data_IF_501647292083
#
_entry.id   IF_501647292083
#
_cell.length_a   1.000
_cell.length_b   1.000
_cell.length_c   1.000
_cell.angle_alpha   90.00
_cell.angle_beta   90.00
_cell.angle_gamma   90.00
#
_symmetry.space_group_name_H-M   'P 1'
#
loop_
_entity.id
_entity.type
_entity.pdbx_description
1 polymer ?
#
# COMPACT_ATOMS: atom_id res chain seq x y z
N UNK A 1 -17.57 -18.22 24.02
CA UNK A 1 -17.73 -16.35 24.00
C UNK A 1 -16.09 -16.40 23.00
N UNK A 2 -16.26 -16.03 22.00
CA UNK A 2 -15.17 -15.48 21.27
C UNK A 2 -14.48 -14.62 21.59
N UNK A 3 -13.48 -14.18 22.37
CA UNK A 3 -12.46 -13.04 22.41
C UNK A 3 -12.81 -12.07 21.35
N UNK A 4 -12.83 -10.31 21.83
CA UNK A 4 -12.87 -9.39 21.13
C UNK A 4 -11.46 -8.85 20.97
N UNK A 5 -11.62 -8.24 19.63
CA UNK A 5 -9.54 -7.53 19.53
C UNK A 5 -9.07 -7.36 20.15
N UNK A 6 -9.49 -6.40 21.32
CA UNK A 6 -8.68 -5.73 22.24
C UNK A 6 -8.36 -6.40 22.99
N UNK A 7 -9.03 -7.80 23.87
CA UNK A 7 -8.73 -8.19 24.34
C UNK A 7 -7.65 -9.49 24.16
N UNK A 8 -7.56 -10.09 22.81
CA UNK A 8 -6.75 -10.75 21.79
C UNK A 8 -5.40 -10.09 22.45
N UNK A 9 -5.79 -8.56 21.69
CA UNK A 9 -4.44 -7.72 21.69
C UNK A 9 -3.97 -7.83 23.00
N UNK A 10 -4.63 -7.73 23.95
CA UNK A 10 -3.90 -7.65 25.60
C UNK A 10 -2.89 -8.84 26.12
N UNK A 11 -3.96 -9.90 25.64
CA UNK A 11 -3.23 -11.45 25.89
C UNK A 11 -1.64 -11.61 24.88
N UNK A 12 -1.90 -10.87 23.98
CA UNK A 12 -0.71 -11.24 22.50
C UNK A 12 0.14 -10.28 23.51
N UNK A 13 -0.09 -9.12 23.82
CA UNK A 13 1.13 -8.30 24.39
C UNK A 13 1.67 -8.58 25.63
N UNK A 14 1.09 -10.09 26.22
CA UNK A 14 2.06 -10.38 27.00
C UNK A 14 2.55 -11.78 27.07
N UNK A 15 2.63 -12.42 25.32
CA UNK A 15 3.18 -13.08 24.93
C UNK A 15 2.34 -14.33 24.89
N UNK A 16 1.04 -14.27 25.02
CA UNK A 16 0.18 -15.65 24.80
C UNK A 16 0.11 -15.35 23.56
N UNK A 17 0.77 -16.94 23.34
CA UNK A 17 0.84 -17.98 22.13
C UNK A 17 -1.05 -18.63 21.91
N UNK A 18 -1.51 -18.69 22.78
CA UNK A 18 -2.92 -19.19 22.12
C UNK A 18 -3.55 -18.05 21.86
N UNK A 19 -3.61 -16.82 22.36
CA UNK A 19 -4.04 -15.60 21.63
C UNK A 19 -3.54 -15.24 20.38
N UNK A 20 -2.38 -15.73 19.80
CA UNK A 20 -1.34 -15.34 18.65
C UNK A 20 -2.71 -16.35 17.63
N UNK A 21 -2.70 -17.36 18.44
CA UNK A 21 -3.67 -18.78 17.17
C UNK A 21 -5.23 -18.33 16.63
N UNK A 22 -5.49 -17.53 18.02
CA UNK A 22 -7.23 -17.10 17.77
C UNK A 22 -7.26 -16.40 17.09
N UNK A 23 -6.11 -15.34 16.86
CA UNK A 23 -5.68 -14.14 15.95
C UNK A 23 -5.98 -14.60 14.64
N UNK A 24 -4.89 -15.67 14.60
CA UNK A 24 -4.36 -16.53 12.91
C UNK A 24 -5.65 -16.61 12.28
N UNK A 25 -6.74 -18.12 13.24
CA UNK A 25 -7.76 -18.38 12.81
C UNK A 25 -9.06 -17.60 12.44
N UNK A 26 -9.01 -16.37 13.33
CA UNK A 26 -10.02 -14.91 12.88
C UNK A 26 -9.35 -14.62 11.62
N UNK A 27 -8.02 -14.35 11.45
CA UNK A 27 -7.88 -13.11 10.16
C UNK A 27 -6.92 -13.97 9.18
N UNK A 28 -6.47 -15.10 9.36
CA UNK A 28 -5.79 -15.84 8.23
C UNK A 28 -6.08 -16.14 6.78
N UNK A 29 -8.23 -16.41 6.73
CA UNK A 29 -8.36 -16.59 5.73
C UNK A 29 -8.87 -15.19 4.70
N UNK A 30 -9.38 -14.24 5.73
CA UNK A 30 -9.85 -12.91 5.11
C UNK A 30 -8.33 -11.81 4.46
N UNK A 31 -7.11 -12.32 5.31
CA UNK A 31 -6.14 -11.71 4.53
C UNK A 31 -5.73 -12.75 3.31
N UNK A 32 -6.20 -13.93 3.44
CA UNK A 32 -5.45 -14.76 2.00
C UNK A 32 -6.06 -14.41 0.90
N UNK A 33 -7.93 -13.85 1.13
CA UNK A 33 -8.88 -13.64 0.38
C UNK A 33 -8.47 -12.22 -0.28
N UNK A 34 -7.70 -11.40 0.89
CA UNK A 34 -7.33 -9.88 0.48
C UNK A 34 -6.48 -10.11 -0.58
N UNK A 35 -5.36 -11.08 -0.45
CA UNK A 35 -4.25 -11.47 -0.83
C UNK A 35 -4.43 -11.58 -2.58
N UNK A 36 -5.47 -12.47 -2.33
CA UNK A 36 -5.88 -13.45 -3.76
C UNK A 36 -6.75 -12.63 -5.20
N UNK A 37 -7.44 -11.60 -4.34
CA UNK A 37 -7.84 -10.50 -4.94
C UNK A 37 -6.77 -9.76 -5.73
N UNK A 38 -5.83 -9.23 -5.05
CA UNK A 38 -4.76 -8.30 -5.28
C UNK A 38 -3.75 -9.28 -6.30
N UNK A 39 -3.24 -10.20 -5.66
CA UNK A 39 -2.13 -11.01 -6.10
C UNK A 39 -2.22 -11.76 -7.05
N UNK A 40 -3.19 -11.99 -7.33
CA UNK A 40 -4.03 -13.17 -8.12
C UNK A 40 -3.33 -14.48 -8.38
N UNK A 41 -2.56 -14.91 -7.24
CA UNK A 41 -1.33 -15.79 -7.15
C UNK A 41 -1.59 -16.87 -5.76
N UNK A 42 -1.92 -18.11 -5.76
CA UNK A 42 -2.10 -18.31 -4.45
C UNK A 42 -0.92 -18.89 -3.65
N UNK A 43 0.17 -18.47 -3.98
CA UNK A 43 1.68 -18.95 -3.39
C UNK A 43 1.92 -17.60 -3.06
N UNK A 44 1.42 -16.52 -3.70
CA UNK A 44 1.70 -15.16 -3.27
C UNK A 44 1.28 -14.85 -2.03
N UNK A 45 -0.31 -15.22 -1.78
CA UNK A 45 -1.15 -14.85 -0.97
C UNK A 45 -1.16 -15.67 0.32
N UNK A 46 -0.47 -16.85 0.46
CA UNK A 46 0.17 -17.67 1.62
C UNK A 46 1.33 -17.21 2.01
N UNK A 47 2.28 -16.48 1.37
CA UNK A 47 3.75 -15.67 1.70
C UNK A 47 2.87 -14.41 2.15
N UNK A 48 1.93 -13.61 1.32
CA UNK A 48 1.24 -12.41 2.14
C UNK A 48 1.34 -12.70 4.22
N UNK A 49 0.03 -13.86 3.64
CA UNK A 49 -0.42 -14.35 5.09
C UNK A 49 0.74 -14.51 6.36
N UNK A 50 1.23 -15.26 5.70
CA UNK A 50 2.88 -15.34 7.00
C UNK A 50 3.76 -14.27 7.06
N UNK A 51 3.74 -13.64 5.92
CA UNK A 51 4.29 -12.42 6.70
C UNK A 51 3.99 -11.53 7.06
N UNK A 52 2.31 -11.24 7.33
CA UNK A 52 1.55 -10.40 8.31
C UNK A 52 1.77 -10.76 9.57
N UNK A 53 1.66 -12.00 9.97
CA UNK A 53 1.75 -12.99 11.24
C UNK A 53 2.74 -12.86 11.87
N UNK A 54 4.37 -12.97 10.54
CA UNK A 54 5.56 -12.62 11.31
C UNK A 54 6.16 -11.40 11.76
N UNK A 55 5.20 -10.46 11.12
CA UNK A 55 5.22 -8.77 11.91
C UNK A 55 4.48 -8.30 12.69
N UNK A 56 3.57 -9.64 12.68
CA UNK A 56 2.59 -9.47 14.14
C UNK A 56 2.99 -9.81 15.50
N UNK A 57 3.75 -10.92 15.04
CA UNK A 57 4.77 -11.33 16.21
C UNK A 57 6.01 -10.65 16.68
N UNK A 58 6.63 -10.18 15.69
CA UNK A 58 7.79 -9.21 16.01
C UNK A 58 7.54 -8.05 16.98
N UNK A 59 6.55 -7.53 16.24
CA UNK A 59 5.82 -6.58 16.79
C UNK A 59 4.52 -6.61 18.02
N UNK A 60 4.43 -7.36 18.26
CA UNK A 60 3.32 -7.74 19.27
C UNK A 60 3.48 -6.85 20.48
N UNK A 61 4.59 -6.31 21.31
CA UNK A 61 4.50 -6.32 22.26
C UNK A 61 4.69 -4.36 22.20
N UNK A 62 4.49 -3.65 20.75
CA UNK A 62 4.51 -2.35 20.75
C UNK A 62 2.84 -2.22 20.05
N UNK A 63 2.28 -3.08 20.38
CA UNK A 63 0.64 -2.78 19.46
C UNK A 63 0.12 -1.51 20.25
N UNK A 64 -1.22 -0.92 19.61
CA UNK A 64 -1.49 0.33 19.96
C UNK A 64 -2.90 0.17 20.20
N UNK A 65 -3.61 0.08 21.87
CA UNK A 65 -4.46 -0.35 21.61
C UNK A 65 -5.98 0.94 20.81
N UNK A 66 -5.43 1.99 20.87
CA UNK A 66 -6.32 2.78 20.02
C UNK A 66 -7.11 2.80 18.28
N UNK A 67 -6.10 1.94 17.86
CA UNK A 67 -6.39 1.89 16.75
C UNK A 67 -6.94 0.71 16.11
N UNK A 68 -7.80 0.30 15.36
CA UNK A 68 -8.68 -0.83 15.04
C UNK A 68 -7.42 -1.87 14.79
N UNK A 69 -7.47 -2.72 15.56
CA UNK A 69 -6.67 -4.17 15.34
C UNK A 69 -6.58 -5.11 13.84
N UNK A 70 -7.51 -5.05 13.36
CA UNK A 70 -8.05 -5.17 11.78
C UNK A 70 -7.46 -4.27 11.02
N UNK A 71 -7.73 -3.44 11.49
CA UNK A 71 -6.82 -2.29 9.91
C UNK A 71 -5.40 -2.48 10.37
N UNK A 72 -5.03 -2.47 11.60
CA UNK A 72 -3.36 -2.51 11.64
C UNK A 72 -2.74 -3.81 10.84
N UNK A 73 -3.80 -5.34 10.86
CA UNK A 73 -3.45 -6.24 9.88
C UNK A 73 -3.24 -6.20 8.46
N UNK A 74 -4.55 -5.87 7.88
CA UNK A 74 -4.62 -4.90 6.53
C UNK A 74 -3.54 -4.13 6.07
N UNK A 75 -3.18 -3.03 7.00
CA UNK A 75 -2.34 -2.11 6.99
C UNK A 75 -0.96 -2.97 6.48
N UNK A 76 -0.57 -3.90 7.28
CA UNK A 76 0.70 -4.93 7.08
C UNK A 76 0.21 -5.47 5.44
N UNK A 77 -0.39 -6.19 5.61
CA UNK A 77 -0.63 -6.75 4.30
C UNK A 77 -0.60 -5.78 3.04
N UNK A 78 -1.00 -5.11 3.13
CA UNK A 78 -1.35 -4.11 2.12
C UNK A 78 -0.06 -3.26 1.33
N UNK A 79 0.76 -2.95 2.67
CA UNK A 79 1.99 -2.70 2.65
C UNK A 79 3.07 -3.50 1.64
N UNK A 80 2.71 -4.88 2.11
CA UNK A 80 3.33 -6.28 1.63
C UNK A 80 3.38 -6.01 0.07
N UNK A 81 2.19 -6.01 -0.23
CA UNK A 81 1.66 -5.99 -1.84
C UNK A 81 2.25 -5.02 -2.33
N UNK A 82 1.94 -4.04 -1.98
CA UNK A 82 2.98 -2.55 -2.62
C UNK A 82 4.30 -2.89 -2.93
N UNK A 83 5.22 -3.21 -1.85
CA UNK A 83 5.98 -3.86 -1.83
C UNK A 83 6.72 -4.88 -3.02
N UNK A 84 5.80 -5.57 -3.08
CA UNK A 84 5.97 -7.00 -4.47
C UNK A 84 5.44 -6.36 -5.65
N UNK A 85 4.49 -5.42 -6.07
CA UNK A 85 4.51 -4.42 -7.05
C UNK A 85 5.71 -3.76 -7.70
N UNK A 86 6.33 -2.92 -6.85
CA UNK A 86 7.26 -1.85 -6.99
C UNK A 86 8.32 -2.83 -7.67
N UNK A 87 8.59 -4.21 -6.81
CA UNK A 87 9.81 -5.25 -7.43
C UNK A 87 9.73 -5.65 -8.52
N UNK A 88 8.47 -5.70 -8.63
CA UNK A 88 7.74 -6.34 -10.49
C UNK A 88 7.98 -5.39 -11.08
N UNK A 89 7.63 -4.27 -11.05
CA UNK A 89 7.94 -2.55 -12.06
C UNK A 89 8.92 -2.43 -11.94
N UNK A 90 10.19 -2.48 -11.55
CA UNK A 90 11.48 -2.25 -11.22
C UNK A 90 12.20 -3.86 -11.80
N UNK A 91 12.07 -4.52 -12.04
CA UNK A 91 12.06 -6.03 -12.93
C UNK A 91 11.84 -5.83 -14.43
N UNK A 92 10.31 -5.09 -14.38
CA UNK A 92 10.18 -4.99 -15.87
C UNK A 92 10.78 -4.23 -17.14
N UNK A 93 11.00 -2.49 -15.72
CA UNK A 93 12.02 -1.47 -15.87
C UNK A 93 13.26 -2.22 -16.65
N UNK A 94 14.03 -2.56 -15.83
CA UNK A 94 15.17 -3.11 -15.57
C UNK A 94 15.28 -3.97 -17.45
N UNK A 95 14.35 -5.13 -17.14
CA UNK A 95 14.00 -5.81 -18.79
C UNK A 95 14.38 -5.39 -19.77
N UNK A 96 13.38 -3.92 -19.74
CA UNK A 96 12.91 -3.70 -20.78
C UNK A 96 14.25 -2.54 -21.02
N UNK A 97 14.94 -1.78 -20.00
CA UNK A 97 15.84 -1.03 -20.24
C UNK A 97 17.30 -2.38 -20.88
N UNK A 98 16.81 -2.94 -20.50
CA UNK A 98 17.93 -4.49 -20.90
C UNK A 98 17.80 -4.85 -22.19
N UNK A 99 16.60 -5.02 -22.66
CA UNK A 99 16.02 -5.53 -24.08
C UNK A 99 16.18 -4.71 -25.15
N UNK A 100 15.86 -3.36 -24.72
CA UNK A 100 15.60 -1.90 -25.47
C UNK A 100 17.30 -1.79 -25.90
N UNK A 101 17.77 -2.10 -25.21
CA UNK A 101 19.53 -2.11 -25.88
C UNK A 101 19.80 -3.68 -27.07
N UNK A 102 19.08 -4.27 -27.34
CA UNK A 102 19.02 -4.99 -27.73
C UNK A 102 17.90 -6.24 -28.63
N UNK A 103 17.25 -5.54 -29.12
CA UNK A 103 15.44 -5.22 -30.42
C UNK A 103 14.12 -4.98 -29.81
N UNK A 104 13.97 -4.41 -30.97
CA UNK A 104 12.19 -4.50 -31.24
C UNK A 104 11.57 -5.08 -30.95
N UNK A 105 10.47 -5.45 -30.43
CA UNK A 105 9.51 -6.43 -30.09
C UNK A 105 8.32 -6.39 -29.32
N UNK A 106 7.64 -5.74 -29.87
CA UNK A 106 6.33 -5.97 -28.36
C UNK A 106 5.60 -7.38 -27.91
N UNK A 107 5.66 -7.53 -26.73
CA UNK A 107 4.28 -8.33 -26.59
C UNK A 107 3.87 -8.01 -25.67
N UNK A 108 2.11 -7.49 -25.76
CA UNK A 108 1.11 -7.43 -25.33
C UNK A 108 1.03 -8.24 -24.22
N UNK A 109 0.55 -8.52 -23.20
CA UNK A 109 -0.26 -9.63 -22.66
C UNK A 109 -1.68 -8.99 -22.08
N UNK A 110 -1.97 -9.54 -22.60
CA UNK A 110 -4.07 -9.34 -22.12
C UNK A 110 -4.10 -10.55 -21.01
N UNK A 111 -4.46 -9.45 -19.96
CA UNK A 111 -5.38 -9.92 -18.97
C UNK A 111 -4.85 -9.00 -17.66
N UNK A 112 -4.23 -7.69 -18.03
CA UNK A 112 -4.68 -7.26 -16.83
C UNK A 112 -5.45 -6.30 -16.96
N UNK A 113 -5.95 -5.97 -15.67
CA UNK A 113 -6.91 -5.07 -15.63
C UNK A 113 -5.82 -3.70 -15.93
N UNK A 114 -6.20 -3.01 -16.65
CA UNK A 114 -5.11 -1.89 -17.52
C UNK A 114 -4.90 -0.96 -16.70
N UNK A 115 -3.79 -1.12 -15.93
CA UNK A 115 -3.10 -0.57 -15.05
C UNK A 115 -2.05 1.06 -15.68
N UNK A 116 -2.49 0.67 -16.91
CA UNK A 116 -2.25 1.98 -17.55
C UNK A 116 -3.54 2.81 -17.65
N UNK A 117 -5.16 2.82 -17.63
CA UNK A 117 -5.61 3.16 -17.86
C UNK A 117 -6.04 3.69 -16.14
N UNK A 118 -6.17 3.08 -15.40
CA UNK A 118 -6.18 3.70 -14.00
C UNK A 118 -5.10 4.86 -13.67
N UNK A 119 -3.70 4.93 -14.09
CA UNK A 119 -2.81 5.45 -14.31
C UNK A 119 -3.33 7.27 -14.88
N UNK A 120 -3.78 6.80 -16.15
CA UNK A 120 -4.52 7.62 -16.92
C UNK A 120 -5.36 8.71 -16.18
N UNK A 121 -6.26 7.87 -15.40
CA UNK A 121 -7.35 8.48 -14.68
C UNK A 121 -6.67 9.53 -13.77
N UNK A 122 -6.02 8.57 -12.65
CA UNK A 122 -5.12 9.21 -11.70
C UNK A 122 -4.21 10.65 -11.95
N UNK A 123 -3.69 10.47 -13.12
CA UNK A 123 -3.07 11.95 -14.16
C UNK A 123 -4.37 12.67 -14.53
N UNK A 124 -5.29 12.26 -14.79
CA UNK A 124 -6.04 13.41 -14.96
C UNK A 124 -6.59 13.78 -13.60
N UNK A 125 -6.73 13.50 -12.59
CA UNK A 125 -7.13 13.81 -11.48
C UNK A 125 -5.88 14.52 -10.78
N UNK A 126 -5.08 14.87 -10.96
CA UNK A 126 -3.60 14.93 -10.44
C UNK A 126 -3.36 16.71 -11.70
N UNK A 127 -3.62 16.51 -12.62
CA UNK A 127 -4.01 17.63 -13.28
C UNK A 127 -4.54 18.73 -13.29
N UNK A 128 -5.89 18.48 -12.43
CA UNK A 128 -6.77 19.40 -11.68
C UNK A 128 -6.43 19.77 -10.51
N UNK A 129 -5.77 19.63 -9.86
CA UNK A 129 -4.95 19.97 -8.82
C UNK A 129 -4.80 21.39 -8.49
N UNK A 130 -4.88 22.33 -7.76
CA UNK A 130 -4.17 23.42 -7.40
C UNK A 130 -2.41 22.95 -7.98
N UNK A 131 -2.30 24.23 -8.44
CA UNK A 131 -0.03 23.75 -8.75
C UNK A 131 0.27 23.55 -7.58
N UNK A 132 0.21 23.77 -6.35
CA UNK A 132 0.89 23.77 -5.00
C UNK A 132 0.80 22.76 -4.37
N UNK A 133 -0.81 22.36 -4.67
CA UNK A 133 -0.52 20.38 -4.18
C UNK A 133 -0.27 19.40 -4.92
N UNK A 134 -0.58 19.78 -6.46
CA UNK A 134 0.43 18.96 -7.94
C UNK A 134 2.03 18.93 -7.58
N UNK A 135 2.78 20.24 -7.21
CA UNK A 135 3.81 20.27 -7.20
C UNK A 135 4.69 19.15 -5.80
N UNK A 136 3.94 19.63 -4.49
CA UNK A 136 4.17 19.25 -3.37
C UNK A 136 4.00 17.38 -3.20
N UNK A 137 2.96 16.88 -4.13
CA UNK A 137 2.89 15.42 -4.82
C UNK A 137 3.31 14.47 -5.75
N UNK A 138 3.73 15.64 -6.63
CA UNK A 138 4.75 15.18 -7.95
C UNK A 138 6.13 14.71 -7.14
N UNK A 139 6.61 15.86 -6.10
CA UNK A 139 7.88 15.56 -5.65
C UNK A 139 8.01 15.06 -4.92
N UNK A 140 6.64 14.09 -3.78
CA UNK A 140 6.48 13.19 -2.98
C UNK A 140 6.83 11.79 -4.02
N UNK A 141 6.26 12.09 -5.17
CA UNK A 141 6.24 10.59 -5.77
C UNK A 141 7.05 10.33 -6.90
N UNK A 142 7.45 11.34 -7.33
CA UNK A 142 8.17 10.74 -8.92
C UNK A 142 9.45 11.63 -8.71
N UNK A 143 9.67 12.15 -7.29
CA UNK A 143 11.08 12.45 -7.01
C UNK A 143 11.26 11.99 -5.43
N UNK A 144 10.68 11.19 -4.99
CA UNK A 144 10.88 10.20 -4.09
C UNK A 144 10.68 10.71 -2.71
N UNK A 145 10.87 12.15 -2.41
CA UNK A 145 11.37 13.37 -1.83
C UNK A 145 10.64 12.91 -0.16
N UNK A 146 11.31 12.82 0.40
CA UNK A 146 10.48 12.74 2.40
C UNK A 146 9.23 14.16 2.41
N UNK A 147 8.97 14.70 3.03
CA UNK A 147 8.23 15.36 3.57
C UNK A 147 8.92 16.57 4.24
N UNK A 148 10.06 16.39 5.04
CA UNK A 148 11.22 17.26 5.34
C UNK A 148 11.84 18.16 4.33
N UNK A 149 12.41 17.03 3.38
CA UNK A 149 12.73 17.65 2.00
C UNK A 149 12.07 18.49 1.09
N UNK A 150 10.49 18.53 1.11
CA UNK A 150 10.03 19.36 0.60
C UNK A 150 9.81 20.16 1.45
N UNK A 151 9.50 20.40 2.67
CA UNK A 151 9.30 21.26 3.42
C UNK A 151 10.26 22.46 3.31
N UNK A 152 11.86 21.87 3.29
CA UNK A 152 12.43 22.58 3.14
C UNK A 152 12.87 23.74 1.62
N UNK A 153 12.77 22.50 0.79
CA UNK A 153 12.65 22.77 -1.07
C UNK A 153 11.34 24.53 -0.86
N UNK A 154 10.60 24.07 -0.36
CA UNK A 154 9.47 24.77 -0.56
C UNK A 154 9.16 26.18 0.43
N UNK A 155 10.06 26.30 1.26
CA UNK A 155 9.73 27.12 2.59
C UNK A 155 8.53 27.17 3.38
N UNK A 156 8.14 25.52 3.46
CA UNK A 156 6.95 24.77 3.85
C UNK A 156 7.65 24.19 5.60
N UNK A 157 6.34 24.42 6.55
CA UNK A 157 6.82 22.92 7.63
C UNK A 157 6.55 22.09 7.65
N UNK A 158 6.79 20.97 7.53
CA UNK A 158 7.18 19.23 7.40
C UNK A 158 5.25 19.44 7.68
N UNK A 159 4.85 20.01 8.90
CA UNK A 159 2.94 19.38 9.04
C UNK A 159 2.14 20.23 8.08
N UNK A 160 2.64 21.17 7.34
CA UNK A 160 2.08 21.83 5.62
C UNK A 160 1.49 21.09 5.04
N UNK A 161 3.12 20.49 4.44
CA UNK A 161 3.98 19.44 3.55
C UNK A 161 2.33 18.07 3.62
N UNK A 162 2.31 17.55 4.92
CA UNK A 162 1.60 16.12 5.58
C UNK A 162 0.26 16.86 5.05
N UNK A 163 -0.26 17.69 5.40
CA UNK A 163 -1.74 18.35 5.03
C UNK A 163 -2.13 17.94 3.71
N UNK A 164 -1.33 18.57 3.23
CA UNK A 164 -1.28 19.10 1.51
C UNK A 164 -1.50 17.43 0.77
N UNK A 165 -0.59 16.92 1.05
CA UNK A 165 -0.05 15.23 1.16
C UNK A 165 -2.07 14.68 0.94
N UNK A 166 -2.18 15.01 2.28
CA UNK A 166 -2.98 13.86 2.78
C UNK A 166 -4.55 14.99 2.20
N UNK A 167 -4.57 15.98 1.99
CA UNK A 167 -6.03 16.42 1.32
C UNK A 167 -6.07 15.57 -0.43
N UNK A 168 -4.53 16.26 -0.96
CA UNK A 168 -4.52 15.15 -2.39
C UNK A 168 -5.50 14.13 -2.77
N UNK A 169 -4.87 13.25 -1.27
CA UNK A 169 -4.97 11.96 -1.43
C UNK A 169 -6.56 11.73 -1.31
N UNK A 170 -7.36 12.27 -0.23
CA UNK A 170 -8.60 12.61 0.07
C UNK A 170 -9.57 13.00 -1.81
N UNK A 171 -8.83 14.47 -2.11
CA UNK A 171 -9.24 14.51 -3.21
C UNK A 171 -9.12 13.15 -4.59
N UNK A 172 -8.38 12.72 -4.53
CA UNK A 172 -8.38 11.56 -5.72
C UNK A 172 -8.85 10.40 -5.22
N UNK A 173 -9.23 10.04 -4.01
CA UNK A 173 -9.84 9.19 -3.85
C UNK A 173 -11.16 9.24 -3.64
N UNK A 174 -11.76 10.63 -3.46
CA UNK A 174 -12.96 10.89 -4.19
C UNK A 174 -13.43 11.13 -5.48
N UNK A 175 -12.68 10.91 -6.19
CA UNK A 175 -12.94 11.25 -7.93
C UNK A 175 -12.89 9.62 -8.49
N UNK A 176 -12.03 8.60 -7.36
CA UNK A 176 -11.96 7.25 -8.36
C UNK A 176 -13.45 6.45 -8.10
N UNK A 177 -13.70 6.07 -8.61
CA UNK A 177 -15.50 5.31 -9.21
C UNK A 177 -15.47 4.03 -7.98
N UNK A 178 -14.10 3.15 -7.65
CA UNK A 178 -14.21 1.80 -6.95
C UNK A 178 -13.30 1.68 -5.77
N UNK A 179 -13.81 2.28 -4.70
CA UNK A 179 -13.08 1.94 -3.28
C UNK A 179 -12.08 1.22 -3.35
N UNK A 180 -12.22 0.01 -3.51
CA UNK A 180 -11.37 -1.10 -3.54
C UNK A 180 -9.87 -1.28 -4.39
N UNK A 181 -10.19 -0.13 -5.39
CA UNK A 181 -9.01 0.29 -6.73
C UNK A 181 -8.66 1.26 -5.93
N UNK A 182 -9.19 2.56 -5.60
CA UNK A 182 -8.84 3.76 -5.45
C UNK A 182 -7.57 3.40 -4.11
N UNK A 183 -8.17 2.77 -3.06
CA UNK A 183 -7.29 2.44 -2.24
C UNK A 183 -5.83 1.90 -2.50
N UNK A 184 -5.70 1.09 -3.50
CA UNK A 184 -4.61 0.05 -4.36
C UNK A 184 -3.89 1.21 -4.81
N UNK A 185 -4.38 2.19 -5.70
CA UNK A 185 -4.08 3.04 -5.95
C UNK A 185 -3.39 4.21 -5.31
N UNK A 186 -4.31 4.20 -4.61
CA UNK A 186 -3.59 5.87 -3.93
C UNK A 186 -2.41 5.30 -2.98
N UNK A 187 -2.37 3.84 -2.73
CA UNK A 187 -1.37 4.07 -1.74
C UNK A 187 -0.14 3.36 -2.85
N UNK A 188 0.12 2.69 -3.83
CA UNK A 188 0.98 2.57 -5.24
C UNK A 188 1.34 3.66 -5.65
N UNK A 189 0.46 4.99 -5.19
CA UNK A 189 0.92 6.27 -5.87
C UNK A 189 1.57 6.83 -4.18
N UNK A 190 1.68 6.42 -2.80
CA UNK A 190 2.16 6.78 -1.99
C UNK A 190 3.59 6.03 -1.21
N UNK A 191 3.23 4.84 -2.19
CA UNK A 191 4.78 3.56 -1.66
C UNK A 191 5.69 3.15 -2.93
N UNK A 192 4.97 3.98 -4.10
CA UNK A 192 6.45 3.66 -5.40
C UNK A 192 6.78 5.46 -5.52
#
# INVERSE_FOLDING_TARGET
MVPDDNELVERLQKGDVEAFDLIYDKYSGRLYAFGLKYLRSTAESEELVQSVFLKLWENYKNLKKESSFKSYLFTIAYNDICKLFRKRNYLQKFIDDTLYKNSQSSSETEDGIDYQSVLDQVQKIVDKLPERQKTIFLKSREEGKTTKEIAAELSLSPGTVDNYISETLRFIRSRLLNEDFALLLLFSLFFL
#
